data_IF_341936401486
#
_entry.id   IF_341936401486
#
_cell.length_a   1.000
_cell.length_b   1.000
_cell.length_c   1.000
_cell.angle_alpha   90.00
_cell.angle_beta   90.00
_cell.angle_gamma   90.00
#
_symmetry.space_group_name_H-M   'P 1'
#
loop_
_entity.id
_entity.type
_entity.pdbx_description
1 polymer ?
#
# COMPACT_ATOMS: atom_id res chain seq x y z
N UNK A 1 -40.42 -8.74 -1.36
CA UNK A 1 -38.98 -7.72 -0.65
C UNK A 1 -38.31 -7.13 -1.39
N UNK A 2 -37.90 -6.14 -1.98
CA UNK A 2 -36.80 -5.51 -2.80
C UNK A 2 -35.27 -4.90 -1.78
N UNK A 3 -35.01 -5.61 -1.77
CA UNK A 3 -33.40 -5.69 -0.78
C UNK A 3 -32.62 -3.98 -1.92
N UNK A 4 -32.87 -2.96 -1.28
CA UNK A 4 -31.99 -1.98 -1.91
C UNK A 4 -30.59 -2.20 -1.09
N UNK A 5 -30.05 -2.23 -2.17
CA UNK A 5 -28.04 -2.39 -1.83
C UNK A 5 -28.06 -1.00 -1.65
N UNK A 6 -27.59 0.06 -0.80
CA UNK A 6 -26.57 0.95 -0.50
C UNK A 6 -25.66 0.55 -1.46
N UNK A 7 -25.19 0.99 -2.05
CA UNK A 7 -24.31 1.05 -2.55
C UNK A 7 -23.18 2.28 -2.97
N UNK A 8 -22.59 2.11 -1.08
CA UNK A 8 -21.78 3.03 -0.63
C UNK A 8 -20.70 3.01 -1.70
N UNK A 9 -19.70 4.34 -2.27
CA UNK A 9 -18.50 4.16 -2.86
C UNK A 9 -17.42 4.43 -2.17
N UNK A 10 -17.54 3.19 -0.99
CA UNK A 10 -16.51 2.80 -0.06
C UNK A 10 -15.15 2.39 -0.49
N UNK A 11 -15.19 1.64 -1.25
CA UNK A 11 -14.28 0.74 -1.88
C UNK A 11 -13.48 1.53 -3.18
N UNK A 12 -13.93 2.44 -3.24
CA UNK A 12 -12.77 3.19 -4.37
C UNK A 12 -12.04 4.21 -3.03
N UNK A 13 -13.10 4.78 -2.65
CA UNK A 13 -12.32 5.66 -1.48
C UNK A 13 -10.99 4.94 -0.66
N UNK A 14 -11.57 3.89 -0.53
CA UNK A 14 -10.98 2.85 0.73
C UNK A 14 -9.60 2.37 -0.47
N UNK A 15 -9.73 2.20 -1.56
CA UNK A 15 -8.21 1.68 -2.70
C UNK A 15 -7.57 3.37 -2.57
N UNK A 16 -8.24 4.63 -2.73
CA UNK A 16 -7.25 5.71 -2.29
C UNK A 16 -6.73 5.72 -1.19
N UNK A 17 -6.98 6.15 0.12
CA UNK A 17 -6.75 5.28 1.75
C UNK A 17 -5.56 4.46 1.49
N UNK A 18 -5.62 3.35 0.97
CA UNK A 18 -4.45 2.28 0.91
C UNK A 18 -3.65 2.70 0.31
N UNK A 19 -3.47 3.08 -0.74
CA UNK A 19 -2.54 3.82 -1.54
C UNK A 19 -1.91 5.26 -1.11
N UNK A 20 -2.78 6.09 0.21
CA UNK A 20 -1.86 7.08 -0.06
C UNK A 20 -1.40 6.63 1.07
N UNK A 21 -1.36 5.75 1.83
CA UNK A 21 -1.04 5.23 3.50
C UNK A 21 0.19 4.61 3.02
N UNK A 22 0.00 3.86 1.95
CA UNK A 22 1.61 2.89 1.70
C UNK A 22 2.19 4.16 1.16
N UNK A 23 2.13 5.31 0.47
CA UNK A 23 3.24 6.26 -0.04
C UNK A 23 3.75 6.56 1.04
N UNK A 24 2.93 7.33 1.89
CA UNK A 24 3.38 8.05 3.33
C UNK A 24 4.76 7.48 3.81
N UNK A 25 4.10 6.07 4.36
CA UNK A 25 5.04 5.05 4.60
C UNK A 25 6.03 4.46 4.08
N UNK A 26 6.14 4.71 2.77
CA UNK A 26 7.21 4.21 2.08
C UNK A 26 8.64 5.92 2.06
N UNK A 27 8.00 6.81 1.87
CA UNK A 27 8.45 8.06 1.67
C UNK A 27 8.88 8.15 3.59
N UNK A 28 8.31 7.57 4.44
CA UNK A 28 8.66 7.94 5.79
C UNK A 28 9.99 6.93 5.76
N UNK A 29 10.08 5.47 5.06
CA UNK A 29 11.04 5.07 4.97
C UNK A 29 12.64 5.33 4.61
N UNK A 30 12.03 6.30 3.58
CA UNK A 30 13.45 7.07 2.83
C UNK A 30 13.36 7.05 1.26
N UNK A 31 12.34 5.95 0.84
CA UNK A 31 12.02 5.97 -0.78
C UNK A 31 11.95 6.79 -1.43
N UNK A 32 12.63 7.25 -2.47
CA UNK A 32 12.47 8.25 -3.56
C UNK A 32 10.97 8.09 -4.11
N UNK A 33 10.36 9.58 -4.40
CA UNK A 33 9.01 9.29 -4.27
C UNK A 33 8.55 8.49 -5.43
N UNK A 34 9.33 8.38 -7.05
CA UNK A 34 8.85 7.46 -7.69
C UNK A 34 8.41 5.63 -7.30
N UNK A 35 9.41 5.26 -6.29
CA UNK A 35 9.27 4.65 -5.95
C UNK A 35 8.18 4.13 -4.90
N UNK A 36 7.95 5.03 -3.85
CA UNK A 36 6.83 5.27 -3.21
C UNK A 36 4.91 5.26 -3.83
N UNK A 37 5.20 5.58 -5.42
CA UNK A 37 4.45 5.70 -5.69
C UNK A 37 3.82 4.38 -6.20
N UNK A 38 4.82 3.60 -7.18
CA UNK A 38 4.73 2.35 -7.33
C UNK A 38 4.18 1.46 -6.01
N UNK A 39 4.79 1.01 -5.00
CA UNK A 39 4.48 0.33 -4.12
C UNK A 39 3.25 0.67 -3.63
N UNK A 40 2.44 2.24 -3.47
CA UNK A 40 1.41 2.35 -3.26
C UNK A 40 -0.06 2.05 -4.11
N UNK A 41 0.61 1.61 -5.69
CA UNK A 41 -0.03 1.66 -6.80
C UNK A 41 -0.68 0.45 -6.91
N UNK A 42 0.53 -0.74 -5.99
CA UNK A 42 0.65 -2.31 -6.07
C UNK A 42 -0.29 -2.65 -4.68
N UNK A 43 -0.20 -2.00 -4.03
CA UNK A 43 -0.71 -2.34 -2.66
C UNK A 43 -2.62 -1.47 -3.09
N UNK A 44 -2.75 -0.92 -3.55
CA UNK A 44 -3.95 -0.69 -3.88
C UNK A 44 -4.37 -1.52 -5.05
N UNK A 45 -3.65 -2.08 -6.32
CA UNK A 45 -4.45 -3.15 -7.00
C UNK A 45 -5.06 -4.61 -5.98
N UNK A 46 -3.71 -4.75 -4.95
CA UNK A 46 -3.86 -6.15 -4.35
C UNK A 46 -5.24 -6.26 -3.30
N UNK A 47 -5.31 -4.61 -2.92
CA UNK A 47 -7.16 -4.34 -2.26
C UNK A 47 -8.10 -4.66 -3.27
N UNK A 48 -7.88 -4.27 -4.54
CA UNK A 48 -8.94 -3.85 -5.41
C UNK A 48 -9.27 -4.80 -5.93
N UNK A 49 -8.60 -6.11 -6.11
CA UNK A 49 -8.60 -7.53 -6.56
C UNK A 49 -9.20 -8.36 -5.30
N UNK A 50 -9.24 -7.94 -4.49
CA UNK A 50 -9.67 -8.45 -2.95
C UNK A 50 -9.24 -9.45 -2.44
N UNK A 51 -7.80 -9.67 -3.19
CA UNK A 51 -6.52 -10.75 -2.33
C UNK A 51 -6.10 -10.27 -1.18
N UNK A 52 -6.30 -8.74 -0.43
CA UNK A 52 -6.18 -8.43 0.53
C UNK A 52 -6.87 -7.04 1.44
N UNK A 53 -7.78 -7.43 2.40
CA UNK A 53 -8.22 -6.26 3.40
C UNK A 53 -7.27 -5.56 2.96
N UNK A 54 -8.19 -3.90 3.45
CA UNK A 54 -7.11 -3.00 3.50
C UNK A 54 -6.32 -2.53 4.34
N UNK A 55 -6.36 -3.19 5.46
CA UNK A 55 -5.29 -2.96 6.72
C UNK A 55 -4.29 -4.06 5.90
N UNK A 56 -4.36 -5.15 5.61
CA UNK A 56 -3.74 -6.44 5.19
C UNK A 56 -2.80 -5.85 3.90
N UNK A 57 -3.20 -5.06 3.41
CA UNK A 57 -2.47 -4.49 1.71
C UNK A 57 -1.74 -3.57 2.64
N UNK A 58 -2.12 -2.47 3.21
CA UNK A 58 -1.17 -1.67 4.11
C UNK A 58 -0.35 -2.23 4.61
N UNK A 59 -0.32 -3.32 5.78
CA UNK A 59 0.58 -3.98 6.79
C UNK A 59 1.95 -4.66 6.06
N UNK A 60 0.97 -5.38 4.58
CA UNK A 60 1.88 -6.60 3.86
C UNK A 60 2.92 -5.66 3.26
N UNK A 61 2.61 -4.28 2.42
CA UNK A 61 3.43 -3.47 1.67
C UNK A 61 4.05 -3.41 2.34
N UNK A 62 4.15 -2.43 4.18
CA UNK A 62 5.10 -1.49 4.50
C UNK A 62 5.86 -3.09 4.98
N UNK A 63 5.59 -3.81 5.48
CA UNK A 63 6.52 -4.71 6.04
C UNK A 63 7.65 -5.31 5.02
N UNK A 64 6.84 -5.37 3.63
CA UNK A 64 7.96 -5.45 2.69
C UNK A 64 8.65 -4.52 2.63
N UNK A 65 8.50 -3.58 2.09
CA UNK A 65 9.17 -2.12 1.80
C UNK A 65 10.41 -2.82 3.29
N UNK A 66 10.18 -2.19 4.46
CA UNK A 66 10.81 -2.18 5.55
C UNK A 66 12.07 -3.63 5.49
N UNK A 67 11.72 -4.67 5.05
CA UNK A 67 12.47 -5.64 4.87
C UNK A 67 13.66 -5.70 3.95
N UNK A 68 12.98 -5.00 2.99
CA UNK A 68 13.82 -4.55 1.38
C UNK A 68 15.02 -3.79 1.86
N UNK A 69 14.68 -2.39 2.97
CA UNK A 69 15.67 -1.58 3.38
C UNK A 69 16.42 -2.23 4.55
N UNK A 70 16.13 -2.76 5.08
CA UNK A 70 17.10 -3.91 6.12
C UNK A 70 18.26 -4.38 4.87
N UNK A 71 17.73 -5.22 4.26
CA UNK A 71 18.74 -6.02 3.17
C UNK A 71 19.63 -5.00 2.49
N UNK A 72 19.17 -3.76 1.87
CA UNK A 72 19.56 -3.03 1.32
C UNK A 72 20.98 -2.24 2.16
N UNK A 73 20.62 -2.29 3.53
CA UNK A 73 21.81 -1.18 4.67
C UNK A 73 22.69 -2.86 5.05
N UNK A 74 22.11 -3.84 5.17
CA UNK A 74 23.26 -5.09 5.39
C UNK A 74 24.48 -5.26 4.53
N UNK A 75 23.42 -4.93 3.13
CA UNK A 75 24.47 -5.12 2.04
C UNK A 75 25.34 -3.83 1.89
N UNK A 76 25.53 -3.53 2.66
CA UNK A 76 26.79 -1.92 2.40
C UNK A 76 25.92 -1.13 1.65
N UNK A 77 24.72 -1.01 1.05
CA UNK A 77 24.16 0.06 0.15
C UNK A 77 24.38 1.50 0.42
N UNK A 78 25.88 1.99 -0.36
CA UNK A 78 25.85 3.53 -0.18
C UNK A 78 24.93 4.21 -0.71
N UNK A 79 23.87 4.93 0.35
CA UNK A 79 23.37 6.17 -0.96
C UNK A 79 23.84 6.89 -1.93
#
# INVERSE_FOLDING_TARGET
MSAVILQFPTRRVRAKAVADAVRHAALRLGYHPHNADTAALIARADFLSGRYSAARAVSEMVDQLGAAMRQMRAQGGVA
#
